data_IF_726885519870
#
_entry.id   IF_726885519870
#
_cell.length_a   1.000
_cell.length_b   1.000
_cell.length_c   1.000
_cell.angle_alpha   90.00
_cell.angle_beta   90.00
_cell.angle_gamma   90.00
#
_symmetry.space_group_name_H-M   'P 1'
#
loop_
_entity.id
_entity.type
_entity.pdbx_description
1 polymer ?
#
# COMPACT_ATOMS: atom_id res chain seq x y z
N UNK A 1 -17.10 -1.00 31.05
CA UNK A 1 -15.79 -2.03 30.16
C UNK A 1 -16.43 -3.12 29.13
N UNK A 2 -16.34 -2.97 28.07
CA UNK A 2 -16.86 -4.33 27.15
C UNK A 2 -15.14 -4.81 27.27
N UNK A 3 -15.21 -6.67 28.29
CA UNK A 3 -14.06 -7.50 28.08
C UNK A 3 -14.55 -8.41 27.16
N UNK A 4 -13.77 -8.64 26.14
CA UNK A 4 -13.50 -9.61 24.91
C UNK A 4 -12.54 -10.13 24.92
N UNK A 5 -12.93 -11.88 25.70
CA UNK A 5 -11.95 -12.78 26.06
C UNK A 5 -11.62 -13.40 24.64
N UNK A 6 -10.24 -13.33 24.35
CA UNK A 6 -9.68 -13.78 23.12
C UNK A 6 -8.92 -15.49 23.67
N UNK A 7 -9.16 -16.75 23.24
CA UNK A 7 -8.72 -17.79 23.62
C UNK A 7 -6.93 -17.85 23.33
N UNK A 8 -6.66 -18.56 24.14
CA UNK A 8 -4.86 -18.27 24.07
C UNK A 8 -4.12 -18.93 23.06
N UNK A 9 -5.14 -19.62 22.53
CA UNK A 9 -4.37 -20.81 21.56
C UNK A 9 -3.85 -19.73 19.98
N UNK A 10 -5.28 -18.72 19.89
CA UNK A 10 -5.09 -17.54 18.95
C UNK A 10 -3.47 -16.71 18.77
N UNK A 11 -3.09 -17.31 19.72
CA UNK A 11 -1.72 -16.28 20.45
C UNK A 11 -0.65 -16.93 19.99
N UNK A 12 -0.48 -18.24 19.91
CA UNK A 12 0.76 -19.51 19.35
C UNK A 12 1.48 -19.32 18.57
N UNK A 13 0.61 -19.27 16.97
CA UNK A 13 1.20 -18.91 15.85
C UNK A 13 1.70 -17.58 14.98
N UNK A 14 0.60 -16.60 14.95
CA UNK A 14 1.24 -15.54 14.62
C UNK A 14 0.13 -14.42 15.46
N UNK A 15 1.09 -13.10 15.17
CA UNK A 15 0.68 -11.96 15.98
C UNK A 15 -0.29 -11.80 16.23
N UNK A 16 -0.92 -11.21 17.00
CA UNK A 16 -2.12 -10.64 17.47
C UNK A 16 -1.95 -9.06 17.06
N UNK A 17 -3.00 -8.86 16.19
CA UNK A 17 -3.15 -7.14 16.11
C UNK A 17 -4.40 -6.65 16.05
N UNK A 18 -4.59 -5.66 17.11
CA UNK A 18 -6.01 -4.91 17.25
C UNK A 18 -5.32 -3.75 16.07
N UNK A 19 -6.89 -3.94 15.62
CA UNK A 19 -7.26 -2.26 14.61
C UNK A 19 -8.89 -2.46 14.66
N UNK A 20 -9.27 -0.65 14.43
CA UNK A 20 -10.58 -0.78 14.26
C UNK A 20 -11.08 -0.91 13.22
N UNK A 21 -12.00 -1.38 13.32
CA UNK A 21 -13.47 -2.45 12.23
C UNK A 21 -13.21 -1.75 10.82
N UNK A 22 -13.31 -0.36 11.23
CA UNK A 22 -13.36 0.55 9.60
C UNK A 22 -12.25 -0.01 8.86
N UNK A 23 -10.81 0.59 9.24
CA UNK A 23 -9.58 0.03 8.68
C UNK A 23 -9.58 -1.31 7.98
N UNK A 24 -9.87 -2.86 9.16
CA UNK A 24 -10.00 -3.59 8.54
C UNK A 24 -11.20 -3.78 7.11
N UNK A 25 -12.02 -3.69 7.31
CA UNK A 25 -13.28 -3.69 6.32
C UNK A 25 -12.28 -2.69 5.10
N UNK A 26 -11.81 -1.52 5.45
CA UNK A 26 -10.91 -1.13 4.34
C UNK A 26 -9.93 -1.78 3.82
N UNK A 27 -9.06 -2.49 4.36
CA UNK A 27 -8.04 -3.68 3.84
C UNK A 27 -8.39 -4.47 3.42
N UNK A 28 -9.34 -4.64 3.65
CA UNK A 28 -10.01 -6.43 3.02
C UNK A 28 -10.41 -5.89 1.04
N UNK A 29 -11.30 -4.69 1.60
CA UNK A 29 -11.78 -3.62 0.41
C UNK A 29 -10.69 -3.50 -0.84
N UNK A 30 -9.47 -3.32 -0.08
CA UNK A 30 -8.33 -3.05 -1.09
C UNK A 30 -7.70 -4.05 -1.96
N UNK A 31 -7.86 -5.20 -0.50
CA UNK A 31 -6.97 -6.40 -1.09
C UNK A 31 -7.70 -7.05 -2.34
N UNK A 32 -9.06 -7.30 -2.91
CA UNK A 32 -9.40 -7.13 -3.57
C UNK A 32 -9.43 -6.45 -4.86
N UNK A 33 -8.77 -5.64 -5.16
CA UNK A 33 -8.82 -4.63 -5.88
C UNK A 33 -7.05 -4.68 -6.59
N UNK A 34 -6.22 -4.39 -5.66
CA UNK A 34 -4.99 -4.25 -5.67
C UNK A 34 -4.23 -5.55 -5.61
N UNK A 35 -3.99 -6.24 -6.06
CA UNK A 35 -2.78 -7.43 -6.59
C UNK A 35 -1.68 -7.07 -5.47
N UNK A 36 -1.77 -7.45 -4.44
CA UNK A 36 -0.55 -7.97 -3.80
C UNK A 36 0.71 -8.54 -4.98
N UNK A 37 1.50 -7.49 -5.13
CA UNK A 37 2.81 -7.61 -6.16
C UNK A 37 4.00 -7.74 -5.16
N UNK A 38 4.81 -8.54 -5.06
CA UNK A 38 5.98 -8.90 -4.65
C UNK A 38 6.90 -7.79 -5.58
N UNK A 39 6.81 -6.81 -4.82
CA UNK A 39 7.82 -5.73 -6.02
C UNK A 39 9.59 -6.58 -5.58
N UNK A 40 10.17 -6.48 -6.20
CA UNK A 40 11.69 -6.93 -6.87
C UNK A 40 12.66 -5.43 -5.66
N UNK A 41 13.88 -5.59 -5.31
CA UNK A 41 14.95 -4.30 -4.64
C UNK A 41 14.82 -3.68 -5.75
N UNK A 42 15.12 -3.36 -6.86
CA UNK A 42 15.10 -2.40 -7.68
C UNK A 42 13.66 -1.69 -7.98
N UNK A 43 12.48 -2.46 -7.92
CA UNK A 43 10.92 -1.58 -8.29
C UNK A 43 10.82 -0.88 -7.12
N UNK A 44 11.11 -1.69 -5.78
CA UNK A 44 11.24 -0.72 -4.85
C UNK A 44 12.10 0.58 -4.72
N UNK A 45 13.27 0.25 -5.36
CA UNK A 45 14.20 2.07 -5.49
C UNK A 45 13.27 3.16 -6.45
N UNK A 46 12.64 2.65 -7.03
CA UNK A 46 12.55 3.19 -8.59
C UNK A 46 11.09 3.71 -7.77
N UNK A 47 9.99 3.34 -7.15
CA UNK A 47 9.22 3.71 -6.50
C UNK A 47 9.40 4.52 -5.39
N UNK A 48 10.39 4.51 -4.64
CA UNK A 48 11.08 5.68 -3.65
C UNK A 48 11.56 6.31 -4.48
N UNK A 49 12.00 6.78 -5.93
CA UNK A 49 12.25 7.94 -6.56
C UNK A 49 11.37 8.18 -7.32
N UNK A 50 10.25 7.43 -8.10
CA UNK A 50 9.69 8.67 -8.21
C UNK A 50 8.84 9.33 -7.51
N UNK A 51 8.34 8.98 -5.97
CA UNK A 51 7.67 9.69 -4.79
C UNK A 51 8.75 10.91 -4.73
N UNK A 52 9.98 10.65 -4.54
CA UNK A 52 10.54 11.84 -4.43
C UNK A 52 10.82 12.78 -5.46
N UNK A 53 11.05 12.32 -6.64
CA UNK A 53 10.70 13.47 -7.71
C UNK A 53 9.19 14.01 -7.88
N UNK A 54 8.15 13.41 -7.14
CA UNK A 54 6.76 13.90 -7.25
C UNK A 54 6.72 15.64 -6.66
N UNK A 55 7.43 14.81 -5.40
CA UNK A 55 7.53 15.31 -4.31
C UNK A 55 7.99 17.06 -4.41
N UNK A 56 9.14 16.76 -5.34
CA UNK A 56 9.96 17.80 -5.73
C UNK A 56 9.42 18.27 -6.96
N UNK A 57 8.23 17.99 -7.55
CA UNK A 57 7.90 19.08 -8.76
C UNK A 57 8.47 18.52 -9.89
N UNK A 58 9.19 17.00 -9.77
CA UNK A 58 9.67 16.59 -10.96
C UNK A 58 8.79 15.45 -12.02
N UNK A 59 7.72 15.81 -12.62
CA UNK A 59 6.73 14.71 -13.01
C UNK A 59 6.41 15.87 -14.57
N UNK A 60 6.30 14.57 -15.00
CA UNK A 60 5.15 15.56 -16.64
C UNK A 60 3.89 15.51 -16.63
N UNK A 61 3.37 16.34 -17.04
CA UNK A 61 1.77 16.45 -17.46
C UNK A 61 1.43 15.66 -18.67
N UNK A 62 -0.04 15.33 -18.67
CA UNK A 62 -0.08 14.99 -19.96
C UNK A 62 -0.09 15.79 -20.87
N UNK A 63 -0.05 16.84 -21.12
CA UNK A 63 0.26 18.03 -22.79
C UNK A 63 1.95 17.31 -22.84
N UNK A 64 2.75 17.91 -21.87
CA UNK A 64 4.18 17.52 -21.67
C UNK A 64 4.62 15.69 -22.38
N UNK A 65 4.03 14.74 -21.99
CA UNK A 65 3.82 13.58 -21.84
C UNK A 65 3.67 13.15 -23.55
N UNK A 66 2.57 13.64 -24.04
CA UNK A 66 1.86 13.71 -25.51
C UNK A 66 3.05 13.90 -25.86
N UNK A 67 3.87 15.02 -26.23
CA UNK A 67 4.74 15.70 -26.54
C UNK A 67 6.15 15.07 -27.05
N UNK A 68 6.53 14.49 -25.84
CA UNK A 68 7.60 13.32 -25.98
C UNK A 68 7.28 12.09 -26.11
N UNK A 69 6.12 11.61 -26.66
CA UNK A 69 5.95 10.11 -27.22
C UNK A 69 5.35 10.31 -28.76
N UNK A 70 4.68 11.58 -29.10
CA UNK A 70 5.19 12.09 -30.16
C UNK A 70 5.74 12.55 -31.25
N UNK A 71 7.00 12.83 -30.66
CA UNK A 71 8.23 12.52 -31.32
C UNK A 71 9.27 11.76 -31.70
#
# INVERSE_FOLDING_TARGET
MKTITLPRELFKEEGLVIIPRSDYEEFLSLKKVISLVNATSSEKKAIQAGRKEIKNGKYLNLKQLKNELES
#
